data_IF_876159345221
#
_entry.id   IF_876159345221
#
_cell.length_a   1.000
_cell.length_b   1.000
_cell.length_c   1.000
_cell.angle_alpha   90.00
_cell.angle_beta   90.00
_cell.angle_gamma   90.00
#
_symmetry.space_group_name_H-M   'P 1'
#
loop_
_entity.id
_entity.type
_entity.pdbx_description
1 polymer ?
#
# COMPACT_ATOMS: atom_id res chain seq x y z
N UNK A 1 16.41 -6.65 -3.61
CA UNK A 1 15.47 -6.91 -4.10
C UNK A 1 14.28 -5.76 -3.36
N UNK A 2 13.26 -5.86 -3.47
CA UNK A 2 12.06 -5.38 -2.96
C UNK A 2 11.60 -6.16 -1.99
N UNK A 3 11.40 -5.14 -0.75
CA UNK A 3 10.95 -5.25 0.70
C UNK A 3 10.06 -4.72 1.74
N UNK A 4 9.58 -3.75 0.78
CA UNK A 4 8.33 -2.93 1.26
C UNK A 4 7.07 -3.09 0.33
N UNK A 5 6.14 -3.33 0.46
CA UNK A 5 4.82 -3.58 -0.34
C UNK A 5 3.85 -2.63 0.27
N UNK A 6 3.16 -2.21 -0.65
CA UNK A 6 1.46 -1.47 -0.15
C UNK A 6 0.28 -2.00 -0.89
N UNK A 7 -0.46 -2.89 -0.06
CA UNK A 7 -1.49 -3.28 0.47
C UNK A 7 -2.40 -2.77 0.40
N UNK A 8 -3.64 -2.62 -0.89
CA UNK A 8 -5.23 -1.43 -0.38
C UNK A 8 -6.49 -2.54 -0.27
N UNK A 9 -7.04 -2.25 0.84
CA UNK A 9 -8.36 -3.31 1.09
C UNK A 9 -9.38 -2.48 1.52
N UNK A 10 -10.35 -2.99 0.92
CA UNK A 10 -11.79 -2.65 1.57
C UNK A 10 -13.08 -3.80 1.18
N UNK A 11 -14.08 -3.84 2.39
CA UNK A 11 -15.07 -4.82 1.63
C UNK A 11 -15.79 -4.12 0.63
N UNK A 12 -16.29 -5.24 -0.11
CA UNK A 12 -16.74 -5.13 -1.37
C UNK A 12 -18.32 -4.73 -1.13
N UNK A 13 -19.75 -4.99 -1.70
CA UNK A 13 -20.98 -5.20 -2.01
C UNK A 13 -21.20 -6.62 -1.03
N UNK A 14 -20.88 -7.24 -1.20
CA UNK A 14 -21.20 -8.45 -0.42
C UNK A 14 -20.58 -8.68 0.75
N UNK A 15 -19.51 -8.00 1.03
CA UNK A 15 -18.83 -8.13 3.04
C UNK A 15 -17.77 -8.15 2.57
N UNK A 16 -16.64 -8.62 1.61
CA UNK A 16 -15.55 -9.98 1.50
C UNK A 16 -14.46 -8.76 0.91
N UNK A 17 -13.93 -9.08 1.82
CA UNK A 17 -12.06 -7.89 2.02
C UNK A 17 -11.85 -8.28 0.51
N UNK A 18 -11.49 -7.34 0.14
CA UNK A 18 -11.24 -7.13 -1.39
C UNK A 18 -9.70 -6.35 -1.61
N UNK A 19 -8.99 -6.24 -2.79
CA UNK A 19 -7.82 -5.56 -2.91
C UNK A 19 -8.89 -3.73 -3.60
N UNK A 20 -8.03 -3.14 -3.25
CA UNK A 20 -8.56 -2.05 -3.93
C UNK A 20 -7.80 -0.67 -4.25
N UNK A 21 -7.72 -0.02 -4.85
CA UNK A 21 -6.51 0.96 -5.21
C UNK A 21 -8.02 2.33 -5.28
N UNK A 22 -8.23 3.43 -4.78
CA UNK A 22 -9.09 4.65 -5.00
C UNK A 22 -10.46 3.93 -5.48
N UNK A 23 -11.04 4.53 -6.05
CA UNK A 23 -12.57 3.86 -6.21
C UNK A 23 -12.67 3.02 -7.08
N UNK A 24 -11.55 2.10 -7.73
CA UNK A 24 -10.87 0.66 -8.35
C UNK A 24 -11.51 -0.29 -7.26
N UNK A 25 -12.55 -0.85 -7.61
CA UNK A 25 -12.12 -2.66 -6.89
C UNK A 25 -11.32 -3.74 -8.14
N UNK A 26 -10.70 -4.31 -7.20
CA UNK A 26 -10.09 -5.52 -8.08
C UNK A 26 -10.96 -6.59 -7.91
N UNK A 27 -11.11 -7.79 -8.82
CA UNK A 27 -12.04 -8.74 -8.28
C UNK A 27 -10.99 -9.83 -7.67
N UNK A 28 -9.65 -9.66 -7.00
CA UNK A 28 -8.82 -10.04 -5.95
C UNK A 28 -9.12 -9.60 -5.15
N UNK A 29 -9.78 -10.94 -4.39
CA UNK A 29 -9.95 -10.99 -2.87
C UNK A 29 -8.54 -11.45 -1.69
N UNK A 30 -8.71 -10.81 -0.99
CA UNK A 30 -7.46 -10.99 -0.15
C UNK A 30 -7.04 -12.37 0.21
N UNK A 31 -8.07 -13.83 0.46
CA UNK A 31 -7.78 -14.98 0.12
C UNK A 31 -6.48 -15.22 -0.64
N UNK A 32 -6.44 -14.58 -1.69
CA UNK A 32 -5.32 -14.70 -2.95
C UNK A 32 -3.63 -14.01 -3.02
N UNK A 33 -3.89 -13.29 -1.75
CA UNK A 33 -3.16 -12.55 -1.10
C UNK A 33 -1.94 -13.42 -0.53
N UNK A 34 -2.62 -14.52 0.48
CA UNK A 34 -1.97 -15.00 1.58
C UNK A 34 -0.93 -15.95 1.07
N UNK A 35 -0.74 -16.72 -0.17
CA UNK A 35 0.55 -16.97 -0.54
C UNK A 35 1.80 -16.32 -0.65
N UNK A 36 1.71 -14.88 -0.70
CA UNK A 36 2.90 -13.99 -0.97
C UNK A 36 2.91 -13.72 0.38
N UNK A 37 1.85 -13.47 1.02
CA UNK A 37 2.41 -13.19 2.50
C UNK A 37 3.09 -14.65 3.26
N UNK A 38 2.95 -15.58 2.81
CA UNK A 38 3.27 -17.01 3.13
C UNK A 38 4.64 -16.70 2.92
N UNK A 39 4.95 -16.38 1.64
CA UNK A 39 6.44 -16.59 0.84
C UNK A 39 7.15 -15.78 1.66
N UNK A 40 6.61 -14.09 1.99
CA UNK A 40 7.57 -12.93 2.25
C UNK A 40 7.91 -13.13 3.91
N UNK A 41 7.02 -13.87 4.38
CA UNK A 41 6.96 -14.56 5.61
C UNK A 41 8.10 -15.14 6.41
N UNK A 42 8.58 -15.92 4.95
CA UNK A 42 9.39 -17.07 5.02
C UNK A 42 10.80 -16.73 5.00
N UNK A 43 11.00 -15.06 3.93
CA UNK A 43 11.93 -14.67 3.60
C UNK A 43 12.60 -13.75 4.91
N UNK A 44 11.45 -13.24 5.82
CA UNK A 44 12.02 -12.23 6.91
C UNK A 44 12.41 -11.18 6.25
N UNK A 45 12.23 -10.43 6.88
CA UNK A 45 13.00 -8.51 6.87
C UNK A 45 12.00 -7.61 5.92
N UNK A 46 10.69 -8.35 6.07
CA UNK A 46 9.77 -7.57 4.95
C UNK A 46 8.76 -6.44 5.61
N UNK A 47 8.48 -5.29 5.03
CA UNK A 47 7.55 -4.33 5.45
C UNK A 47 6.43 -4.76 4.60
N UNK A 48 5.11 -4.33 5.30
CA UNK A 48 4.17 -4.26 4.24
C UNK A 48 2.54 -2.90 5.05
N UNK A 49 2.82 -2.23 4.17
CA UNK A 49 1.57 -0.97 4.54
C UNK A 49 0.28 -1.55 3.69
N UNK A 50 -0.39 -1.57 4.98
CA UNK A 50 -1.55 -2.14 4.60
C UNK A 50 -2.69 -0.81 5.18
N UNK A 51 -3.25 -0.32 3.52
CA UNK A 51 -4.30 0.66 3.74
C UNK A 51 -5.82 -0.01 3.63
N UNK A 52 -6.99 0.77 4.40
CA UNK A 52 -7.72 1.12 4.78
C UNK A 52 -8.33 1.65 3.16
N UNK A 53 -8.42 1.31 2.07
CA UNK A 53 -9.00 2.14 0.79
C UNK A 53 -10.36 2.63 1.32
N UNK A 54 -10.59 3.72 1.85
CA UNK A 54 -11.68 4.69 1.93
C UNK A 54 -11.81 6.02 1.31
N UNK A 55 -12.22 5.89 0.26
CA UNK A 55 -12.02 7.74 -0.08
C UNK A 55 -13.51 8.38 -0.06
N UNK A 56 -14.31 8.02 0.48
CA UNK A 56 -15.88 8.41 0.08
C UNK A 56 -16.05 8.39 1.98
N UNK A 57 -16.71 9.33 2.38
CA UNK A 57 -17.98 9.03 3.73
C UNK A 57 -18.57 8.12 3.61
N UNK A 58 -18.84 7.83 2.73
CA UNK A 58 -19.95 6.37 2.62
C UNK A 58 -19.86 5.06 2.81
N UNK A 59 -18.35 4.79 2.35
CA UNK A 59 -17.32 3.61 2.43
C UNK A 59 -16.90 3.66 3.52
N UNK A 60 -17.14 4.83 4.52
CA UNK A 60 -16.59 4.57 6.01
C UNK A 60 -17.58 4.17 6.86
N UNK A 61 -18.17 3.07 6.96
CA UNK A 61 -19.03 2.20 7.61
C UNK A 61 -18.37 1.88 9.04
N UNK A 62 -18.73 1.69 10.24
CA UNK A 62 -17.95 1.48 11.49
C UNK A 62 -18.05 -0.11 11.01
N UNK A 63 -18.93 -0.93 10.80
CA UNK A 63 -18.79 -2.11 10.40
C UNK A 63 -16.99 -2.45 9.52
N UNK A 64 -17.07 -1.68 8.88
CA UNK A 64 -15.77 -1.93 7.42
C UNK A 64 -14.88 -1.39 7.94
N UNK A 65 -15.00 -0.24 9.18
CA UNK A 65 -13.32 -0.10 10.41
C UNK A 65 -13.00 -1.28 11.22
N UNK A 66 -13.92 -1.84 11.52
CA UNK A 66 -13.77 -2.63 12.67
C UNK A 66 -13.47 -4.37 12.07
N UNK A 67 -13.75 -4.32 10.83
CA UNK A 67 -13.50 -5.85 10.19
C UNK A 67 -11.70 -5.12 9.73
N UNK A 68 -11.60 -4.30 8.99
CA UNK A 68 -10.23 -3.36 8.92
C UNK A 68 -9.02 -4.11 10.14
N UNK A 69 -9.49 -3.66 11.22
CA UNK A 69 -9.12 -3.99 12.68
C UNK A 69 -9.01 -5.16 12.90
N UNK A 70 -9.58 -6.40 12.85
CA UNK A 70 -9.82 -7.77 12.94
C UNK A 70 -8.54 -8.06 12.09
N UNK A 71 -8.88 -7.68 10.27
CA UNK A 71 -7.84 -8.14 9.23
C UNK A 71 -6.43 -8.09 9.59
N UNK A 72 -6.03 -6.73 10.02
CA UNK A 72 -4.83 -6.40 11.05
C UNK A 72 -4.06 -7.09 11.64
N UNK A 73 -4.85 -7.00 12.83
CA UNK A 73 -4.59 -8.13 13.93
C UNK A 73 -4.34 -9.59 13.38
N UNK A 74 -5.04 -9.91 12.60
CA UNK A 74 -4.82 -11.44 12.21
C UNK A 74 -4.03 -11.91 11.82
N UNK A 75 -3.10 -10.63 10.67
CA UNK A 75 -2.28 -10.88 9.77
C UNK A 75 -0.83 -11.04 10.80
N UNK A 76 -0.99 -9.73 11.59
CA UNK A 76 0.11 -9.44 12.14
C UNK A 76 0.81 -10.54 13.30
N UNK A 77 -0.68 -11.45 13.74
CA UNK A 77 -0.36 -12.99 14.54
C UNK A 77 0.05 -14.24 13.97
N UNK A 78 -0.37 -14.15 12.53
CA UNK A 78 -0.30 -15.28 11.61
C UNK A 78 1.07 -15.14 11.12
N UNK A 79 1.83 -13.62 10.82
CA UNK A 79 2.93 -13.18 9.96
C UNK A 79 3.73 -12.89 10.31
N UNK A 80 4.50 -13.43 11.72
CA UNK A 80 5.35 -12.28 12.60
C UNK A 80 6.83 -11.68 12.19
N UNK A 81 7.21 -12.52 10.97
CA UNK A 81 8.25 -12.01 10.30
C UNK A 81 8.18 -10.71 9.39
N UNK A 82 6.97 -10.29 9.52
CA UNK A 82 6.48 -9.26 8.53
C UNK A 82 6.78 -7.96 9.40
N UNK A 83 6.74 -6.96 8.83
CA UNK A 83 6.69 -5.89 9.81
C UNK A 83 5.31 -5.19 9.10
N UNK A 84 4.08 -5.17 9.96
CA UNK A 84 2.61 -5.00 9.72
C UNK A 84 2.43 -3.20 9.89
N UNK A 85 2.51 -1.89 8.92
CA UNK A 85 1.96 -0.53 9.41
C UNK A 85 0.36 -0.51 8.57
N UNK A 86 -0.51 -0.81 9.23
CA UNK A 86 -2.01 -1.02 8.95
C UNK A 86 -2.54 0.70 9.36
N UNK A 87 -3.26 1.61 8.29
CA UNK A 87 -3.67 2.23 8.27
C UNK A 87 -5.04 2.91 7.36
N UNK A 88 -5.52 3.59 7.83
CA UNK A 88 -6.59 3.80 7.03
C UNK A 88 -6.87 5.46 5.89
N UNK A 89 -6.79 4.99 4.89
CA UNK A 89 -6.61 6.05 3.80
C UNK A 89 -8.02 6.72 3.86
N UNK A 90 -7.78 8.10 4.34
CA UNK A 90 -9.29 9.16 4.92
C UNK A 90 -9.45 9.92 3.48
N UNK A 91 -10.42 10.58 3.73
CA UNK A 91 -10.98 11.04 2.32
C UNK A 91 -10.33 12.54 1.83
N UNK A 92 -9.74 12.90 2.54
CA UNK A 92 -8.53 14.26 2.66
C UNK A 92 -7.51 13.89 2.56
N UNK A 93 -7.08 12.36 1.81
CA UNK A 93 -5.61 11.67 1.39
C UNK A 93 -4.95 11.76 2.82
N UNK A 94 -4.98 12.31 4.10
CA UNK A 94 -4.44 11.48 5.21
C UNK A 94 -4.86 9.85 4.96
N UNK A 95 -3.93 9.79 5.87
CA UNK A 95 -3.24 8.25 6.70
C UNK A 95 -3.65 8.58 7.92
N UNK A 96 -4.34 7.75 8.27
CA UNK A 96 -4.68 7.52 9.95
C UNK A 96 -4.59 5.91 10.44
N UNK A 97 -3.34 6.03 11.08
CA UNK A 97 -2.41 5.05 12.03
C UNK A 97 -3.37 4.39 12.92
N UNK A 98 -3.63 2.99 12.60
CA UNK A 98 -4.45 1.75 13.29
C UNK A 98 -3.74 1.37 14.71
N UNK A 99 -2.45 1.10 14.44
CA UNK A 99 -0.69 0.58 14.83
C UNK A 99 -0.37 1.57 15.78
N UNK A 100 0.05 1.61 16.70
CA UNK A 100 0.99 2.30 17.56
C UNK A 100 2.36 1.39 17.05
N UNK A 101 3.18 2.52 16.98
CA UNK A 101 5.12 1.82 16.70
C UNK A 101 5.33 3.16 16.04
N UNK A 102 6.73 2.88 16.27
CA UNK A 102 7.85 4.05 15.25
C UNK A 102 7.45 3.61 13.22
N UNK A 103 6.69 4.55 12.91
CA UNK A 103 6.66 4.53 11.28
C UNK A 103 7.87 4.78 10.63
N UNK A 104 8.41 4.10 9.81
CA UNK A 104 9.07 4.29 8.87
C UNK A 104 9.01 5.00 7.75
N UNK A 105 10.09 6.43 8.23
CA UNK A 105 9.76 7.32 7.20
C UNK A 105 9.82 6.78 5.76
N UNK A 106 9.29 7.37 4.83
CA UNK A 106 8.64 7.18 3.58
C UNK A 106 8.68 8.08 2.38
N UNK A 107 9.61 7.60 1.44
CA UNK A 107 9.44 8.71 0.49
C UNK A 107 8.36 7.62 -1.03
N UNK A 108 7.59 8.59 -1.19
CA UNK A 108 6.65 8.19 -2.80
C UNK A 108 7.25 8.45 -4.26
N UNK A 109 7.66 8.28 -4.76
CA UNK A 109 7.87 8.91 -5.80
C UNK A 109 7.67 7.85 -7.16
N UNK A 110 5.71 8.41 -7.92
CA UNK A 110 5.12 8.05 -8.77
C UNK A 110 5.13 9.29 -9.87
N UNK A 111 4.52 8.73 -10.89
CA UNK A 111 4.12 10.35 -12.28
C UNK A 111 3.05 11.13 -11.67
N UNK A 112 2.25 10.46 -10.39
CA UNK A 112 0.81 11.51 -9.80
C UNK A 112 1.61 12.65 -9.25
N UNK A 113 3.14 12.69 -7.98
CA UNK A 113 3.56 13.35 -7.50
C UNK A 113 4.65 14.31 -7.82
N UNK A 114 5.04 14.22 -9.39
CA UNK A 114 5.85 15.13 -9.95
C UNK A 114 5.26 16.11 -10.03
N UNK A 115 6.54 17.61 -9.55
CA UNK A 115 5.61 19.09 -9.76
C UNK A 115 6.19 19.24 -11.51
N UNK A 116 4.99 19.88 -11.85
CA UNK A 116 5.34 20.48 -13.28
C UNK A 116 4.80 19.88 -14.16
N UNK A 117 4.69 18.64 -14.16
CA UNK A 117 4.30 17.72 -14.89
C UNK A 117 3.08 16.69 -14.97
N UNK A 118 2.52 16.58 -13.92
CA UNK A 118 1.41 15.97 -13.21
C UNK A 118 0.70 15.02 -14.27
N UNK A 119 0.07 16.53 -15.34
CA UNK A 119 -1.09 16.42 -15.88
C UNK A 119 -0.88 14.74 -17.39
N UNK A 120 0.93 14.89 -17.87
CA UNK A 120 1.33 14.17 -18.57
C UNK A 120 1.94 12.26 -17.84
N UNK A 121 2.38 12.71 -16.64
CA UNK A 121 2.88 11.88 -15.42
C UNK A 121 1.94 11.34 -14.65
N UNK A 122 0.36 11.68 -14.32
CA UNK A 122 -0.30 11.45 -13.72
C UNK A 122 -1.31 10.56 -14.52
N UNK A 123 -1.51 10.91 -15.81
CA UNK A 123 -2.28 9.86 -16.64
C UNK A 123 -1.09 8.57 -17.26
N UNK A 124 0.30 8.89 -17.59
CA UNK A 124 1.27 7.69 -17.71
C UNK A 124 2.08 7.51 -16.87
N UNK A 125 1.92 7.10 -15.81
CA UNK A 125 2.94 6.55 -14.46
C UNK A 125 3.76 5.49 -15.29
N UNK A 126 3.72 4.75 -15.94
CA UNK A 126 4.64 3.91 -16.50
C UNK A 126 5.96 4.65 -17.34
N UNK A 127 5.39 5.41 -17.77
CA UNK A 127 6.44 6.44 -18.81
C UNK A 127 7.31 7.26 -18.17
N UNK A 128 6.84 7.82 -16.41
CA UNK A 128 7.62 8.09 -15.95
C UNK A 128 8.60 7.41 -15.10
N UNK A 129 7.99 5.84 -14.69
CA UNK A 129 9.41 4.91 -14.46
C UNK A 129 10.46 4.60 -15.01
N UNK A 130 9.68 4.16 -16.51
CA UNK A 130 11.05 3.89 -17.30
C UNK A 130 11.95 5.31 -17.43
N UNK A 131 11.70 6.10 -17.33
CA UNK A 131 12.34 6.99 -17.33
C UNK A 131 13.38 7.76 -16.02
N UNK A 132 13.04 7.53 -14.90
CA UNK A 132 13.34 7.88 -13.91
C UNK A 132 13.71 6.61 -12.65
N UNK A 133 13.46 5.09 -12.74
CA UNK A 133 13.77 4.73 -11.58
C UNK A 133 14.65 4.33 -11.86
N UNK A 134 15.48 4.40 -12.99
CA UNK A 134 17.19 3.86 -12.37
C UNK A 134 17.57 4.90 -11.82
N UNK A 135 17.42 6.08 -12.34
CA UNK A 135 18.03 7.36 -11.19
C UNK A 135 17.66 7.61 -9.92
N UNK A 136 16.43 7.67 -9.56
CA UNK A 136 15.73 7.13 -7.97
C UNK A 136 16.47 6.24 -7.83
N UNK A 137 16.74 5.22 -7.61
CA UNK A 137 16.81 3.84 -7.38
C UNK A 137 18.90 4.40 -6.97
N UNK A 138 19.40 4.57 -7.78
CA UNK A 138 21.06 5.38 -7.81
C UNK A 138 21.33 6.43 -6.78
N UNK A 139 20.39 7.31 -6.56
CA UNK A 139 20.33 8.37 -5.82
C UNK A 139 20.23 7.80 -4.29
N UNK A 140 19.28 6.79 -4.05
CA UNK A 140 18.44 6.71 -2.71
C UNK A 140 17.67 7.76 -1.91
N UNK A 141 17.74 7.34 -0.97
CA UNK A 141 17.16 8.25 -0.02
C UNK A 141 17.41 8.54 1.75
N UNK A 142 17.07 9.66 1.77
CA UNK A 142 17.48 9.80 3.69
C UNK A 142 16.41 8.87 4.29
N UNK A 143 15.50 8.61 3.43
CA UNK A 143 13.55 7.82 4.16
C UNK A 143 14.03 6.31 4.41
N UNK A 144 13.59 5.87 5.24
CA UNK A 144 14.12 4.09 5.65
C UNK A 144 13.59 3.27 4.24
N UNK A 145 11.87 3.84 3.71
CA UNK A 145 11.54 3.40 2.63
C UNK A 145 11.11 4.69 1.41
N UNK A 146 11.59 3.47 0.28
CA UNK A 146 11.52 4.07 -1.21
C UNK A 146 10.29 3.37 -1.11
N UNK A 147 8.64 4.46 -1.90
CA UNK A 147 7.95 3.37 -2.78
C UNK A 147 8.21 4.25 -4.21
N UNK A 148 8.05 3.21 -5.11
CA UNK A 148 8.35 3.58 -6.45
C UNK A 148 7.59 2.54 -7.34
N UNK A 149 6.61 3.25 -8.07
CA UNK A 149 5.86 2.46 -9.38
C UNK A 149 6.85 2.36 -9.77
N UNK A 150 5.83 0.64 -10.60
CA UNK A 150 6.60 -0.45 -11.66
C UNK A 150 8.36 -0.50 -11.24
N UNK A 151 8.27 -1.31 -10.25
CA UNK A 151 9.78 -1.68 -9.32
C UNK A 151 11.12 -2.18 -10.79
N UNK A 152 10.11 -2.98 -11.48
CA UNK A 152 10.97 -3.25 -12.43
C UNK A 152 11.43 -3.23 -13.67
N UNK A 153 11.36 -1.80 -13.83
CA UNK A 153 11.44 -0.95 -15.34
C UNK A 153 12.32 0.28 -14.36
N UNK A 154 13.18 0.57 -15.69
CA UNK A 154 14.86 1.26 -15.58
C UNK A 154 15.83 1.24 -14.67
#
# INVERSE_FOLDING_TARGET
>A
GVRCFDLRVRLDEFGRLVVAHGPVIYTLTINKVFPDLDWLNGKGDCYVRVLHETRTKSQYKEKSVKWFGYFCNAIQETYPNIQFWCGRNLYDWKVDYQFEGEEPTCEETYGSVVPGKKWLYGWWPWLYAVTHNKAIKAQGTDKDILLIDFVDVG
#
